data_IF_303180341001
#
_entry.id   IF_303180341001
#
_cell.length_a   1.000
_cell.length_b   1.000
_cell.length_c   1.000
_cell.angle_alpha   90.00
_cell.angle_beta   90.00
_cell.angle_gamma   90.00
#
_symmetry.space_group_name_H-M   'P 1'
#
loop_
_entity.id
_entity.type
_entity.pdbx_description
1 polymer ?
#
# COMPACT_ATOMS: atom_id res chain seq x y z
N UNK A 1 -24.39 -17.34 11.32
CA UNK A 1 -24.03 -18.63 10.35
C UNK A 1 -23.43 -18.21 9.29
N UNK A 2 -21.87 -18.58 8.95
CA UNK A 2 -21.13 -17.85 7.93
C UNK A 2 -21.64 -18.71 7.10
N UNK A 3 -22.59 -18.48 5.72
CA UNK A 3 -23.31 -19.19 4.50
C UNK A 3 -21.92 -19.13 3.94
N UNK A 4 -20.99 -20.31 3.30
CA UNK A 4 -20.00 -21.01 3.10
C UNK A 4 -20.74 -21.10 0.81
N UNK A 5 -21.80 -20.82 1.03
CA UNK A 5 -22.50 -20.99 -0.27
C UNK A 5 -22.35 -19.31 -0.77
N UNK A 6 -22.28 -18.60 0.41
CA UNK A 6 -22.57 -17.08 -0.48
C UNK A 6 -21.31 -16.68 -0.87
N UNK A 7 -19.79 -16.79 0.55
CA UNK A 7 -19.04 -16.46 -0.15
C UNK A 7 -18.62 -17.16 -1.46
N UNK A 8 -18.58 -18.83 -2.08
CA UNK A 8 -18.53 -19.22 -3.06
C UNK A 8 -19.27 -18.55 -4.34
N UNK A 9 -20.48 -18.00 -4.35
CA UNK A 9 -21.53 -17.10 -5.41
C UNK A 9 -20.56 -16.08 -5.13
N UNK A 10 -20.35 -15.21 -3.87
CA UNK A 10 -19.00 -14.07 -4.30
C UNK A 10 -17.86 -14.40 -5.29
N UNK A 11 -17.69 -15.34 -4.89
CA UNK A 11 -15.81 -15.76 -5.52
C UNK A 11 -16.16 -15.40 -6.85
N UNK A 12 -17.52 -16.55 -7.37
CA UNK A 12 -17.68 -17.06 -8.63
C UNK A 12 -17.99 -15.81 -9.43
N UNK A 13 -19.14 -14.84 -8.69
CA UNK A 13 -19.20 -13.27 -9.17
C UNK A 13 -17.95 -12.54 -10.03
N UNK A 14 -17.09 -12.23 -9.06
CA UNK A 14 -15.68 -11.91 -9.52
C UNK A 14 -15.40 -12.76 -10.44
N UNK A 15 -14.82 -13.84 -10.06
CA UNK A 15 -14.25 -14.69 -11.41
C UNK A 15 -15.13 -14.93 -13.17
N UNK A 16 -16.43 -15.06 -12.71
CA UNK A 16 -17.11 -15.12 -14.35
C UNK A 16 -16.85 -14.03 -15.19
N UNK A 17 -16.47 -12.94 -14.10
CA UNK A 17 -16.03 -11.54 -15.72
C UNK A 17 -15.16 -11.50 -16.54
N UNK A 18 -14.24 -12.45 -16.05
CA UNK A 18 -12.96 -12.88 -17.01
C UNK A 18 -13.71 -13.67 -18.52
N UNK A 19 -12.63 -12.92 -19.22
CA UNK A 19 -12.99 -13.68 -20.83
C UNK A 19 -12.95 -15.30 -20.07
N UNK A 20 -13.71 -15.90 -21.48
CA UNK A 20 -13.83 -17.93 -21.48
C UNK A 20 -12.61 -18.34 -21.11
N UNK A 21 -11.90 -18.04 -22.46
CA UNK A 21 -10.79 -18.66 -22.76
C UNK A 21 -9.44 -18.15 -21.93
N UNK A 22 -9.39 -17.40 -20.65
CA UNK A 22 -8.73 -17.19 -19.75
C UNK A 22 -9.22 -17.53 -18.56
N UNK A 23 -10.45 -17.74 -18.14
CA UNK A 23 -10.46 -18.56 -16.98
C UNK A 23 -10.03 -19.45 -16.29
N UNK A 24 -9.86 -20.58 -17.27
CA UNK A 24 -8.95 -22.10 -16.95
C UNK A 24 -7.86 -21.51 -16.17
N UNK A 25 -7.02 -20.57 -16.82
CA UNK A 25 -5.60 -20.34 -16.43
C UNK A 25 -6.00 -19.78 -15.20
N UNK A 26 -6.95 -18.52 -14.99
CA UNK A 26 -7.21 -17.61 -13.73
C UNK A 26 -7.11 -18.73 -13.01
N UNK A 27 -8.23 -19.65 -12.99
CA UNK A 27 -9.22 -20.62 -11.76
C UNK A 27 -7.88 -21.44 -11.29
N UNK A 28 -6.38 -22.15 -12.11
CA UNK A 28 -5.25 -22.75 -12.08
C UNK A 28 -4.36 -21.91 -11.14
N UNK A 29 -3.95 -20.84 -11.57
CA UNK A 29 -3.10 -19.87 -10.90
C UNK A 29 -3.72 -19.78 -9.56
N UNK A 30 -5.08 -19.05 -8.99
CA UNK A 30 -5.46 -19.05 -7.95
C UNK A 30 -5.64 -20.79 -7.19
N UNK A 31 -4.72 -22.05 -7.72
CA UNK A 31 -5.01 -23.02 -6.92
C UNK A 31 -5.97 -24.10 -7.30
N UNK A 32 -7.11 -23.80 -8.40
CA UNK A 32 -8.22 -24.51 -8.40
C UNK A 32 -7.56 -25.56 -9.77
N UNK A 33 -9.01 -26.90 -9.27
CA UNK A 33 -8.59 -27.37 -10.05
C UNK A 33 -8.62 -27.27 -11.71
N UNK A 34 -7.66 -27.93 -12.83
CA UNK A 34 -7.86 -27.54 -14.26
C UNK A 34 -9.22 -28.10 -15.02
N UNK A 35 -9.10 -28.00 -15.60
CA UNK A 35 -10.20 -28.09 -16.72
C UNK A 35 -10.83 -27.31 -18.03
N UNK A 36 -11.77 -28.06 -18.74
CA UNK A 36 -11.64 -27.73 -20.33
C UNK A 36 -12.25 -26.17 -20.62
N UNK A 37 -11.72 -25.65 -21.63
CA UNK A 37 -12.18 -23.86 -22.09
C UNK A 37 -13.75 -24.92 -22.68
N UNK A 38 -14.08 -25.87 -23.08
CA UNK A 38 -15.47 -25.94 -23.42
C UNK A 38 -16.16 -25.85 -22.30
N UNK A 39 -15.88 -26.28 -21.14
CA UNK A 39 -16.32 -26.84 -20.22
C UNK A 39 -17.28 -25.05 -19.58
N UNK A 40 -15.89 -23.89 -19.43
CA UNK A 40 -16.27 -22.59 -19.06
C UNK A 40 -17.35 -21.93 -20.62
N UNK A 41 -16.79 -22.40 -21.43
CA UNK A 41 -17.92 -21.77 -22.71
C UNK A 41 -18.98 -21.96 -22.80
N UNK A 42 -19.87 -23.33 -21.79
CA UNK A 42 -20.99 -23.60 -21.87
C UNK A 42 -21.30 -22.90 -20.82
N UNK A 43 -20.61 -22.46 -19.45
CA UNK A 43 -20.93 -21.57 -18.65
C UNK A 43 -20.08 -21.55 -17.58
N UNK A 44 -19.49 -20.15 -17.76
CA UNK A 44 -18.32 -19.35 -16.58
C UNK A 44 -18.56 -19.67 -15.03
N UNK A 45 -20.09 -19.41 -14.50
CA UNK A 45 -20.31 -19.62 -13.25
C UNK A 45 -20.40 -21.21 -13.22
N UNK A 46 -20.81 -21.68 -13.79
CA UNK A 46 -21.08 -23.30 -13.11
C UNK A 46 -19.64 -24.28 -13.62
N UNK A 47 -18.75 -23.44 -14.34
CA UNK A 47 -17.58 -23.77 -14.34
C UNK A 47 -16.55 -23.66 -13.19
N UNK A 48 -17.22 -22.36 -12.30
CA UNK A 48 -15.90 -21.88 -11.44
C UNK A 48 -16.83 -22.68 -9.81
N UNK A 49 -18.21 -22.77 -9.75
CA UNK A 49 -18.57 -23.09 -8.25
C UNK A 49 -18.32 -24.84 -8.63
N UNK A 50 -18.60 -25.47 -10.15
CA UNK A 50 -17.56 -26.59 -9.40
C UNK A 50 -16.59 -27.16 -8.73
N UNK A 51 -15.53 -26.15 -9.26
CA UNK A 51 -14.17 -26.18 -8.39
C UNK A 51 -13.84 -25.33 -6.91
N UNK A 52 -14.90 -24.65 -6.86
CA UNK A 52 -15.28 -24.22 -5.51
C UNK A 52 -15.77 -25.18 -4.66
N UNK A 53 -16.68 -26.20 -5.16
CA UNK A 53 -17.71 -26.86 -4.58
C UNK A 53 -16.83 -28.20 -3.42
N UNK A 54 -16.95 -28.36 -2.76
CA UNK A 54 -16.14 -29.80 -1.92
C UNK A 54 -14.67 -28.76 -1.20
N UNK A 55 -14.18 -27.24 -1.21
CA UNK A 55 -13.30 -26.67 -0.68
C UNK A 55 -13.64 -26.43 0.51
N UNK A 56 -12.76 -26.35 1.66
CA UNK A 56 -13.33 -25.97 3.33
C UNK A 56 -12.86 -24.74 2.94
N UNK A 57 -13.75 -24.07 4.33
CA UNK A 57 -13.56 -22.47 4.89
C UNK A 57 -12.41 -21.57 5.01
N UNK A 58 -11.26 -22.43 5.20
CA UNK A 58 -9.89 -22.08 5.70
C UNK A 58 -9.17 -21.87 3.54
N UNK A 59 -9.54 -22.45 3.04
CA UNK A 59 -8.90 -22.30 1.34
C UNK A 59 -10.11 -21.23 0.49
N UNK A 60 -11.17 -21.23 0.93
CA UNK A 60 -12.32 -20.27 0.22
C UNK A 60 -12.12 -19.14 0.81
N UNK A 61 -11.70 -18.71 2.31
CA UNK A 61 -11.30 -17.55 2.62
C UNK A 61 -9.98 -16.58 2.05
N UNK A 62 -9.26 -17.73 2.32
CA UNK A 62 -7.69 -17.02 1.92
C UNK A 62 -7.98 -16.86 0.17
N UNK A 63 -8.13 -18.11 -0.62
CA UNK A 63 -8.50 -17.83 -2.00
C UNK A 63 -9.54 -16.11 -2.40
N UNK A 64 -10.33 -16.03 -1.22
CA UNK A 64 -11.30 -14.47 -1.83
C UNK A 64 -10.23 -12.85 -1.32
N UNK A 65 -9.49 -13.24 -0.18
CA UNK A 65 -8.71 -12.52 -0.27
C UNK A 65 -7.50 -12.28 -1.00
N UNK A 66 -6.57 -13.48 -1.89
CA UNK A 66 -6.26 -12.92 -2.87
C UNK A 66 -6.75 -12.47 -4.16
N UNK A 67 -8.01 -13.02 -4.53
CA UNK A 67 -8.85 -12.51 -5.25
C UNK A 67 -9.17 -10.77 -5.27
N UNK A 68 -9.54 -10.39 -3.80
CA UNK A 68 -9.85 -9.13 -3.47
C UNK A 68 -8.77 -8.06 -3.66
N UNK A 69 -7.39 -8.62 -3.41
CA UNK A 69 -6.39 -8.52 -3.70
C UNK A 69 -5.52 -7.71 -5.21
N UNK A 70 -6.18 -9.04 -6.11
CA UNK A 70 -6.22 -8.72 -7.94
C UNK A 70 -6.91 -8.13 -8.61
N UNK A 71 -8.33 -8.08 -7.89
CA UNK A 71 -9.43 -7.06 -8.60
C UNK A 71 -9.64 -5.71 -7.97
N UNK A 72 -9.70 -5.63 -7.08
CA UNK A 72 -9.72 -4.03 -6.11
C UNK A 72 -11.09 -4.06 -6.30
N UNK A 73 -11.49 -2.82 -6.67
CA UNK A 73 -12.65 -2.24 -6.67
C UNK A 73 -13.80 -3.20 -7.32
N UNK A 74 -13.30 -4.20 -8.29
CA UNK A 74 -14.48 -5.00 -9.21
C UNK A 74 -14.81 -6.15 -7.91
N UNK A 75 -14.21 -6.73 -7.01
CA UNK A 75 -13.93 -7.74 -6.18
C UNK A 75 -15.27 -6.91 -4.77
N UNK A 76 -15.43 -5.59 -4.75
CA UNK A 76 -16.18 -4.89 -3.90
C UNK A 76 -16.86 -5.50 -3.05
N UNK A 77 -17.80 -6.53 -3.48
CA UNK A 77 -19.24 -7.24 -2.93
C UNK A 77 -18.66 -8.34 -2.31
N UNK A 78 -17.72 -9.03 -2.82
CA UNK A 78 -16.50 -10.07 -2.25
C UNK A 78 -15.89 -9.86 -0.56
N UNK A 79 -15.16 -8.41 -0.79
CA UNK A 79 -14.60 -7.67 0.30
C UNK A 79 -15.24 -7.21 1.57
N UNK A 80 -16.80 -7.04 1.33
CA UNK A 80 -17.65 -7.05 2.19
C UNK A 80 -17.91 -8.30 3.21
N UNK A 81 -18.20 -9.82 1.84
CA UNK A 81 -18.99 -10.65 2.91
C UNK A 81 -17.46 -11.28 2.98
N UNK A 82 -16.37 -11.15 2.77
CA UNK A 82 -15.18 -11.60 3.49
C UNK A 82 -14.88 -10.75 4.85
N UNK A 83 -15.10 -9.46 5.15
CA UNK A 83 -15.07 -8.53 6.22
C UNK A 83 -16.21 -9.15 7.52
N UNK A 84 -17.44 -9.74 7.05
CA UNK A 84 -18.55 -10.30 7.75
C UNK A 84 -18.32 -11.39 8.65
N UNK A 85 -17.09 -11.92 7.53
CA UNK A 85 -16.72 -13.85 8.00
C UNK A 85 -15.73 -13.46 9.01
N UNK A 86 -13.90 -13.00 8.13
CA UNK A 86 -13.42 -12.51 9.05
C UNK A 86 -12.64 -11.38 8.20
N UNK A 87 -13.08 -10.75 9.85
CA UNK A 87 -12.57 -8.68 9.82
C UNK A 87 -11.06 -8.94 10.11
N UNK A 88 -10.30 -9.13 10.17
CA UNK A 88 -8.66 -9.51 10.23
C UNK A 88 -7.64 -9.32 8.94
N UNK A 89 -6.57 -8.41 9.05
CA UNK A 89 -5.94 -8.35 7.75
C UNK A 89 -6.29 -8.45 6.13
N UNK A 90 -7.69 -8.05 6.03
CA UNK A 90 -8.96 -8.16 4.86
C UNK A 90 -8.25 -6.39 4.14
N UNK A 91 -7.81 -5.68 5.42
CA UNK A 91 -7.46 -4.28 4.86
C UNK A 91 -6.18 -3.86 5.46
N UNK A 92 -5.46 -2.67 4.52
CA UNK A 92 -3.96 -2.31 5.35
C UNK A 92 -4.75 -1.14 6.27
N UNK A 93 -5.67 -0.28 6.03
CA UNK A 93 -6.32 0.57 6.49
C UNK A 93 -7.29 -0.11 7.95
N UNK A 94 -7.00 0.36 8.23
CA UNK A 94 -8.06 -0.62 10.17
C UNK A 94 -9.07 0.25 9.88
N UNK A 95 -10.38 -0.84 10.87
CA UNK A 95 -11.67 -0.27 10.73
C UNK A 95 -11.61 1.16 11.54
N UNK A 96 -11.00 0.94 12.87
CA UNK A 96 -10.49 2.24 13.76
C UNK A 96 -10.42 3.38 13.32
N UNK A 97 -9.15 3.24 12.18
CA UNK A 97 -8.67 4.35 11.44
C UNK A 97 -9.71 4.81 10.36
N UNK A 98 -10.73 4.25 10.25
CA UNK A 98 -11.39 4.28 8.94
C UNK A 98 -12.75 5.47 9.54
N UNK A 99 -12.91 5.12 11.27
CA UNK A 99 -13.65 5.55 11.82
C UNK A 99 -13.75 6.69 12.14
N UNK A 100 -12.32 6.71 12.57
CA UNK A 100 -12.05 8.02 13.24
C UNK A 100 -11.83 9.46 12.66
N UNK A 101 -11.31 8.80 11.09
CA UNK A 101 -11.33 9.82 10.13
C UNK A 101 -12.47 10.13 9.71
N UNK A 102 -13.56 9.35 9.41
CA UNK A 102 -15.15 9.54 9.32
C UNK A 102 -15.44 10.65 10.27
N UNK A 103 -15.40 10.11 11.45
CA UNK A 103 -16.16 10.83 12.57
C UNK A 103 -15.38 12.34 12.86
N UNK A 104 -14.06 12.70 12.56
CA UNK A 104 -13.79 13.74 12.28
C UNK A 104 -13.77 14.56 10.86
N UNK A 105 -14.25 14.11 9.93
CA UNK A 105 -14.50 14.71 9.23
C UNK A 105 -16.04 15.08 8.90
N UNK A 106 -16.91 14.08 9.37
CA UNK A 106 -18.53 14.48 9.91
C UNK A 106 -18.78 15.94 10.82
N UNK A 107 -17.72 16.03 11.55
CA UNK A 107 -17.86 16.89 12.96
C UNK A 107 -17.04 18.33 12.29
N UNK A 108 -16.18 17.80 11.19
CA UNK A 108 -15.47 19.00 10.47
C UNK A 108 -16.85 19.97 9.30
N UNK A 109 -17.62 18.92 9.03
CA UNK A 109 -17.99 19.25 7.98
C UNK A 109 -18.27 19.59 6.69
N UNK A 110 -18.70 19.79 5.70
CA UNK A 110 -18.42 20.29 4.50
C UNK A 110 -17.18 19.27 3.34
N UNK A 111 -17.47 18.27 3.38
CA UNK A 111 -16.98 17.21 3.25
C UNK A 111 -16.52 17.36 1.02
N UNK A 112 -18.02 17.47 0.65
CA UNK A 112 -18.00 17.91 -0.77
C UNK A 112 -17.45 19.32 -1.14
N UNK A 113 -16.45 20.15 -0.20
CA UNK A 113 -16.10 21.63 -0.74
C UNK A 113 -17.14 22.38 -1.53
N UNK A 114 -16.36 23.27 -2.49
CA UNK A 114 -17.12 23.66 -3.30
C UNK A 114 -18.54 22.73 -4.29
N UNK A 115 -18.23 21.62 -4.53
CA UNK A 115 -19.05 20.92 -5.62
C UNK A 115 -20.67 20.88 -4.64
N UNK A 116 -21.57 20.47 -5.57
CA UNK A 116 -22.92 20.00 -4.98
C UNK A 116 -22.72 18.55 -4.43
N UNK A 117 -23.34 17.75 -3.65
CA UNK A 117 -23.09 16.48 -3.67
C UNK A 117 -22.60 15.19 -4.06
N UNK A 118 -24.06 15.56 -5.48
CA UNK A 118 -24.21 14.46 -6.15
C UNK A 118 -22.84 14.57 -7.09
N UNK A 119 -22.48 16.00 -7.61
CA UNK A 119 -21.26 16.08 -8.33
C UNK A 119 -20.58 15.45 -8.02
N UNK A 120 -19.83 15.63 -6.59
CA UNK A 120 -18.82 15.53 -5.69
C UNK A 120 -18.79 13.65 -5.75
N UNK A 121 -19.83 12.79 -5.26
CA UNK A 121 -19.76 11.60 -5.28
C UNK A 121 -19.88 11.05 -6.42
N UNK A 122 -20.38 11.54 -7.63
CA UNK A 122 -19.85 11.25 -9.37
C UNK A 122 -17.90 10.87 -9.16
N UNK A 123 -17.46 11.77 -8.62
CA UNK A 123 -15.98 11.73 -8.68
C UNK A 123 -14.87 10.48 -7.80
N UNK A 124 -16.14 9.55 -7.38
CA UNK A 124 -15.74 8.61 -6.60
C UNK A 124 -16.81 6.86 -6.73
N UNK A 125 -17.68 7.27 -7.36
CA UNK A 125 -19.02 6.29 -7.62
C UNK A 125 -19.49 6.38 -8.87
N UNK A 126 -20.07 5.72 -9.91
CA UNK A 126 -21.09 5.75 -11.00
C UNK A 126 -22.50 6.18 -10.32
N UNK A 127 -22.91 7.03 -9.66
CA UNK A 127 -24.40 6.79 -9.21
C UNK A 127 -25.16 6.31 -10.46
N UNK A 128 -25.22 6.58 -11.82
CA UNK A 128 -26.44 6.31 -12.79
C UNK A 128 -25.92 5.06 -13.26
N UNK A 129 -25.03 4.23 -12.68
CA UNK A 129 -25.02 2.60 -12.83
C UNK A 129 -25.05 1.66 -11.61
N UNK A 130 -24.73 2.42 -10.69
CA UNK A 130 -25.27 1.97 -9.53
C UNK A 130 -26.59 1.62 -9.00
N UNK A 131 -26.86 0.47 -9.13
CA UNK A 131 -28.51 0.02 -8.03
C UNK A 131 -28.71 1.09 -6.93
N UNK A 132 -30.52 1.42 -7.11
CA UNK A 132 -30.92 1.64 -6.39
C UNK A 132 -31.16 0.61 -5.32
N UNK A 133 -31.21 1.07 -3.55
CA UNK A 133 -31.52 0.12 -2.56
C UNK A 133 -33.11 -0.36 -2.83
N UNK A 134 -33.93 0.57 -2.96
CA UNK A 134 -35.09 0.61 -3.09
C UNK A 134 -35.37 0.73 -4.53
N UNK A 135 -36.29 -0.39 -5.27
CA UNK A 135 -37.00 -0.51 -6.06
C UNK A 135 -38.11 0.44 -7.32
N UNK A 136 -38.45 1.70 -5.69
CA UNK A 136 -39.08 2.80 -6.56
C UNK A 136 -37.88 3.58 -7.22
N UNK A 137 -36.49 3.57 -7.02
CA UNK A 137 -35.71 4.61 -7.75
C UNK A 137 -35.27 3.66 -8.74
N UNK A 138 -34.39 4.58 -10.06
CA UNK A 138 -33.97 3.68 -10.81
C UNK A 138 -32.39 3.52 -11.19
N UNK A 139 -31.59 4.49 -9.87
CA UNK A 139 -30.51 4.24 -10.04
C UNK A 139 -30.37 4.70 -8.35
N UNK A 140 -28.80 4.61 -7.29
CA UNK A 140 -28.33 5.16 -6.53
C UNK A 140 -28.11 6.92 -7.07
N UNK A 141 -28.28 7.59 -8.04
CA UNK A 141 -28.22 9.04 -8.36
C UNK A 141 -29.46 9.61 -7.76
N UNK A 142 -30.65 9.02 -8.31
CA UNK A 142 -31.95 9.14 -8.09
C UNK A 142 -32.30 9.04 -6.77
N UNK A 143 -31.81 8.37 -5.88
CA UNK A 143 -32.16 7.57 -4.41
C UNK A 143 -31.86 8.84 -3.65
N UNK A 144 -29.75 8.76 -3.79
CA UNK A 144 -29.40 9.97 -3.04
C UNK A 144 -30.10 11.39 -3.25
N UNK A 145 -30.26 11.70 -4.26
CA UNK A 145 -30.76 13.18 -4.25
C UNK A 145 -32.38 13.26 -4.06
N UNK A 146 -33.29 12.23 -3.62
CA UNK A 146 -34.42 11.99 -3.21
C UNK A 146 -34.61 12.18 -1.70
N UNK A 147 -33.27 11.20 -1.01
CA UNK A 147 -33.04 11.34 0.49
C UNK A 147 -32.42 12.37 1.05
N UNK A 148 -31.03 12.71 0.44
CA UNK A 148 -29.81 14.00 0.70
C UNK A 148 -30.77 15.60 0.06
N UNK A 149 -31.61 15.61 0.09
CA UNK A 149 -32.22 16.72 -1.03
C UNK A 149 -33.25 17.37 -1.25
N UNK A 150 -34.22 16.30 -1.73
CA UNK A 150 -35.54 17.11 -1.79
C UNK A 150 -36.46 15.94 -0.64
N UNK A 151 -35.96 15.50 0.07
CA UNK A 151 -36.34 15.26 1.80
C UNK A 151 -35.61 15.87 2.76
N UNK A 152 -34.53 15.28 2.46
CA UNK A 152 -33.29 16.13 3.67
C UNK A 152 -33.76 15.45 5.15
N UNK A 153 -33.78 13.95 4.47
CA UNK A 153 -34.14 12.88 5.64
C UNK A 153 -33.09 11.63 6.07
N UNK A 154 -31.84 12.04 5.16
CA UNK A 154 -30.85 10.91 5.55
C UNK A 154 -29.72 12.19 5.87
N UNK A 155 -28.79 11.88 6.70
CA UNK A 155 -27.45 12.23 7.41
C UNK A 155 -26.30 11.84 6.67
N UNK A 156 -24.82 12.12 6.56
CA UNK A 156 -24.08 12.21 5.95
C UNK A 156 -23.68 10.61 6.26
N UNK A 157 -23.94 10.56 7.93
CA UNK A 157 -23.25 9.33 8.26
C UNK A 157 -23.94 7.94 7.92
N UNK A 158 -25.63 8.38 7.21
CA UNK A 158 -26.28 7.05 6.72
C UNK A 158 -26.22 7.12 5.53
N UNK A 159 -25.45 8.25 4.90
CA UNK A 159 -24.89 8.18 3.18
C UNK A 159 -24.01 7.14 3.16
N UNK A 160 -22.59 7.85 4.08
CA UNK A 160 -21.10 7.23 3.91
C UNK A 160 -21.32 5.69 4.50
N UNK A 161 -21.55 5.56 5.38
CA UNK A 161 -21.89 4.26 6.34
C UNK A 161 -22.60 3.08 6.01
N UNK A 162 -23.75 3.62 5.62
CA UNK A 162 -25.17 2.66 5.57
C UNK A 162 -25.43 2.53 3.88
N UNK A 163 -25.51 3.49 3.27
CA UNK A 163 -25.84 3.11 1.72
C UNK A 163 -24.74 2.61 0.78
N UNK A 164 -23.57 3.89 0.82
CA UNK A 164 -22.62 3.77 0.06
C UNK A 164 -21.65 2.54 0.89
N UNK A 165 -21.41 2.36 2.32
CA UNK A 165 -20.75 0.95 3.10
C UNK A 165 -19.64 1.29 2.93
N UNK A 166 -18.93 2.87 2.68
CA UNK A 166 -17.70 3.47 2.82
C UNK A 166 -16.35 2.36 3.67
N UNK A 167 -17.13 2.78 5.16
CA UNK A 167 -16.22 1.99 5.62
C UNK A 167 -16.26 0.19 5.39
N UNK A 168 -16.98 -0.14 4.50
CA UNK A 168 -16.57 -1.94 4.49
C UNK A 168 -16.18 -1.83 3.20
N UNK A 169 -15.56 -0.77 2.25
CA UNK A 169 -15.14 -0.86 0.70
C UNK A 169 -13.26 -0.99 1.08
N UNK A 170 -13.31 -1.84 -0.08
CA UNK A 170 -11.67 -2.13 -0.34
C UNK A 170 -10.87 -0.99 -0.11
N UNK A 171 -10.20 -0.63 0.86
CA UNK A 171 -8.86 0.46 0.76
C UNK A 171 -8.68 1.71 -0.36
N UNK A 172 -8.69 0.71 -1.86
CA UNK A 172 -8.39 1.70 -3.14
C UNK A 172 -9.79 2.51 -3.24
N UNK A 173 -11.01 1.87 -2.90
CA UNK A 173 -11.97 2.81 -2.67
C UNK A 173 -11.86 3.80 -1.80
N UNK A 174 -12.00 3.90 -0.28
CA UNK A 174 -11.65 4.64 0.67
C UNK A 174 -10.52 5.32 0.39
N UNK A 175 -9.11 5.05 0.15
CA UNK A 175 -8.39 5.93 -0.39
C UNK A 175 -8.74 6.98 -1.87
N UNK A 176 -9.44 6.40 -2.88
CA UNK A 176 -9.58 7.44 -4.06
C UNK A 176 -10.95 8.62 -2.94
N UNK A 177 -11.52 8.12 -1.64
CA UNK A 177 -12.86 8.91 -1.30
C UNK A 177 -11.94 10.00 -0.87
N UNK A 178 -10.90 9.45 0.17
CA UNK A 178 -10.08 10.36 0.74
C UNK A 178 -8.91 11.57 0.03
N UNK A 179 -8.27 11.20 -1.13
CA UNK A 179 -8.22 11.86 -2.01
C UNK A 179 -8.93 12.49 -3.06
N UNK A 180 -10.32 12.41 -3.14
CA UNK A 180 -11.26 13.38 -4.00
C UNK A 180 -11.12 14.64 -2.28
N UNK A 181 -11.42 14.01 -1.32
CA UNK A 181 -12.28 15.16 -0.62
C UNK A 181 -10.99 16.54 -0.31
N UNK A 182 -9.99 15.65 -0.68
CA UNK A 182 -8.75 16.65 -0.93
C UNK A 182 -8.47 17.91 -2.04
N UNK A 183 -9.19 17.18 -3.20
CA UNK A 183 -8.79 17.24 -4.65
C UNK A 183 -8.96 18.69 -4.85
N UNK A 184 -7.79 19.50 -5.71
CA UNK A 184 -7.64 20.55 -5.75
C UNK A 184 -9.17 21.16 -6.33
N UNK A 185 -9.60 20.28 -7.39
CA UNK A 185 -11.13 21.06 -8.17
C UNK A 185 -12.23 20.79 -6.91
N UNK A 186 -12.03 20.00 -5.72
CA UNK A 186 -12.69 19.97 -5.00
C UNK A 186 -12.85 21.12 -3.60
N UNK A 187 -11.42 21.57 -3.51
CA UNK A 187 -11.25 22.72 -2.46
C UNK A 187 -9.78 22.92 -2.32
N UNK A 188 -9.86 24.41 -1.96
CA UNK A 188 -8.23 24.90 -2.45
C UNK A 188 -8.01 25.59 -0.87
N UNK A 189 -8.69 26.31 -0.39
CA UNK A 189 -8.16 27.06 1.14
C UNK A 189 -7.99 26.65 1.99
N UNK A 190 -8.98 25.49 2.32
CA UNK A 190 -9.09 24.38 3.66
C UNK A 190 -8.48 23.08 2.96
N UNK A 191 -7.72 22.67 1.84
CA UNK A 191 -6.89 21.62 1.61
C UNK A 191 -6.25 20.79 2.54
N UNK A 192 -4.86 21.88 3.02
CA UNK A 192 -4.11 21.37 4.11
C UNK A 192 -4.24 21.48 5.62
N UNK A 193 -5.77 21.70 6.07
CA UNK A 193 -6.66 20.91 6.90
C UNK A 193 -7.52 19.96 7.10
N UNK A 194 -7.74 19.82 6.18
CA UNK A 194 -8.36 18.17 5.71
C UNK A 194 -7.41 17.17 5.97
N UNK A 195 -6.69 17.53 4.80
CA UNK A 195 -4.58 16.65 4.76
C UNK A 195 -4.69 16.23 6.25
N UNK A 196 -4.20 17.10 7.23
CA UNK A 196 -3.49 17.17 8.42
C UNK A 196 -4.59 16.70 9.25
N UNK A 197 -5.88 16.51 9.17
CA UNK A 197 -6.87 15.81 10.00
C UNK A 197 -7.26 14.50 9.62
N UNK A 198 -6.89 14.44 8.45
CA UNK A 198 -6.72 12.66 7.78
C UNK A 198 -5.47 12.01 8.29
N UNK A 199 -4.33 13.03 8.31
CA UNK A 199 -3.06 12.24 8.13
C UNK A 199 -2.82 12.12 9.56
N UNK A 200 -3.14 12.79 10.51
CA UNK A 200 -3.66 12.23 12.43
C UNK A 200 -4.13 10.92 12.30
N UNK A 201 -4.61 10.13 11.67
CA UNK A 201 -5.61 9.22 11.65
C UNK A 201 -4.21 8.15 10.93
N UNK A 202 -4.25 8.21 9.42
CA UNK A 202 -4.09 7.35 8.37
C UNK A 202 -2.23 7.01 8.81
N UNK A 203 -1.42 7.60 9.72
CA UNK A 203 -0.07 7.40 9.96
C UNK A 203 0.24 6.17 11.39
N UNK A 204 -1.05 5.78 11.40
CA UNK A 204 -1.27 4.68 12.56
C UNK A 204 -0.91 3.29 11.87
N UNK A 205 -1.34 3.75 10.51
CA UNK A 205 -1.62 2.33 9.80
C UNK A 205 -0.32 2.52 8.43
N UNK A 206 0.53 3.13 9.03
CA UNK A 206 1.40 3.59 7.80
C UNK A 206 0.78 4.00 6.47
N UNK A 207 0.03 5.00 6.62
CA UNK A 207 -0.30 5.53 5.75
C UNK A 207 -0.03 7.28 5.97
N UNK A 208 -0.05 8.06 4.24
CA UNK A 208 0.28 9.38 4.59
C UNK A 208 -0.32 10.18 3.11
N UNK A 209 -1.06 11.45 3.02
CA UNK A 209 -0.51 12.01 1.64
C UNK A 209 0.80 12.28 1.55
N UNK A 210 1.15 12.43 0.18
CA UNK A 210 2.53 12.91 -0.64
C UNK A 210 1.69 13.65 -1.85
N UNK A 211 2.33 14.49 -1.92
CA UNK A 211 1.78 15.54 -2.87
C UNK A 211 2.51 14.86 -4.36
N UNK A 212 1.90 15.06 -5.09
CA UNK A 212 1.85 13.81 -6.42
C UNK A 212 2.62 14.77 -7.58
N UNK A 213 1.63 15.91 -7.54
CA UNK A 213 2.08 16.79 -9.14
C UNK A 213 1.51 18.16 -7.94
N UNK A 214 1.72 19.17 -9.42
CA UNK A 214 0.99 20.24 -9.45
C UNK A 214 -0.42 21.07 -10.74
N UNK A 215 -1.59 20.89 -10.35
CA UNK A 215 -2.83 21.14 -10.97
C UNK A 215 -2.73 22.64 -11.51
N UNK A 216 -2.46 23.25 -12.26
CA UNK A 216 -2.83 24.76 -12.88
C UNK A 216 -2.31 25.61 -11.47
N UNK A 217 -1.15 25.39 -10.76
CA UNK A 217 -1.17 26.11 -9.69
C UNK A 217 -1.59 25.36 -8.20
N UNK A 218 -2.38 24.11 -8.20
CA UNK A 218 -2.69 23.61 -6.87
C UNK A 218 -2.11 22.38 -7.06
N UNK A 219 -1.82 21.82 -5.59
CA UNK A 219 -1.22 20.51 -5.11
C UNK A 219 -2.11 19.69 -5.49
N UNK A 220 -1.69 18.59 -5.95
CA UNK A 220 -2.20 17.30 -6.12
C UNK A 220 -2.08 16.37 -5.04
N UNK A 221 -2.33 15.83 -4.18
CA UNK A 221 -1.95 14.71 -3.59
C UNK A 221 -2.90 13.63 -3.29
N UNK A 222 -1.91 12.62 -3.43
CA UNK A 222 -2.42 11.18 -3.13
C UNK A 222 -1.87 10.11 -1.70
N UNK A 223 -2.42 9.04 -1.50
CA UNK A 223 -1.70 8.50 -0.03
C UNK A 223 -1.35 7.45 -0.44
N UNK A 224 0.14 7.31 0.26
CA UNK A 224 0.64 5.89 -0.50
C UNK A 224 1.03 5.41 1.11
N UNK A 225 1.44 3.76 1.02
CA UNK A 225 2.12 3.85 2.09
C UNK A 225 3.26 4.64 2.81
N UNK A 226 3.54 4.62 3.96
CA UNK A 226 4.65 5.67 4.63
C UNK A 226 5.79 4.18 4.41
N UNK A 227 6.59 4.46 2.87
CA UNK A 227 7.19 2.98 3.14
C UNK A 227 8.75 3.75 4.64
N UNK A 228 8.54 3.18 5.22
CA UNK A 228 9.49 2.80 6.41
C UNK A 228 10.10 1.56 5.60
N UNK A 229 11.50 2.44 5.55
CA UNK A 229 12.56 1.01 4.71
C UNK A 229 12.22 -0.37 5.44
N UNK A 230 12.99 -1.31 5.27
CA UNK A 230 13.36 -2.50 5.91
C UNK A 230 12.82 -2.31 7.30
N UNK A 231 12.07 -2.45 7.83
CA UNK A 231 11.69 -2.65 9.46
C UNK A 231 12.13 -3.35 9.86
N UNK A 232 13.09 -2.61 11.22
CA UNK A 232 14.02 -3.75 11.69
C UNK A 232 15.15 -2.99 11.93
N UNK A 233 16.05 -3.25 13.16
CA UNK A 233 17.10 -2.76 13.46
C UNK A 233 18.18 -3.31 12.39
N UNK A 234 18.95 -2.61 11.75
CA UNK A 234 19.56 -3.11 10.84
C UNK A 234 21.03 -4.01 11.46
N UNK A 235 21.01 -5.18 11.53
CA UNK A 235 21.57 -6.24 11.96
C UNK A 235 23.09 -6.09 11.68
N UNK A 236 23.63 -6.17 10.25
CA UNK A 236 24.74 -6.17 9.86
C UNK A 236 24.82 -5.33 8.72
N UNK A 237 25.96 -4.24 8.12
CA UNK A 237 25.81 -3.54 6.76
C UNK A 237 27.36 -3.88 6.23
N UNK A 238 27.20 -5.24 5.31
CA UNK A 238 28.36 -5.70 4.69
C UNK A 238 28.34 -4.73 3.41
N UNK A 239 29.71 -4.56 3.31
CA UNK A 239 29.72 -3.43 1.94
C UNK A 239 31.45 -3.49 1.61
N UNK A 240 31.51 -3.19 0.45
CA UNK A 240 33.05 -2.37 -0.09
C UNK A 240 34.13 -3.92 0.04
N UNK A 241 33.53 -4.60 -1.23
CA UNK A 241 34.73 -6.11 -0.82
C UNK A 241 35.29 -5.66 -1.76
N UNK A 242 37.07 -6.14 -1.70
CA UNK A 242 37.88 -5.78 -3.01
C UNK A 242 38.37 -7.38 -2.96
N UNK A 243 38.46 -7.50 -4.15
CA UNK A 243 38.79 -8.91 -4.61
C UNK A 243 37.44 -9.58 -4.77
N UNK A 244 37.73 -11.04 -3.95
CA UNK A 244 37.16 -12.53 -3.83
C UNK A 244 35.74 -11.88 -2.92
N UNK A 245 33.85 -12.00 -3.57
CA UNK A 245 33.21 -11.75 -2.46
C UNK A 245 33.27 -12.47 -1.73
N UNK A 246 32.70 -12.01 -0.32
CA UNK A 246 32.35 -12.56 1.09
C UNK A 246 31.59 -13.51 0.06
N UNK A 247 31.06 -15.09 1.19
CA UNK A 247 30.40 -16.22 1.08
C UNK A 247 30.04 -15.80 2.41
N UNK A 248 28.16 -15.70 2.27
CA UNK A 248 27.63 -15.24 3.42
C UNK A 248 26.53 -16.83 3.93
N UNK A 249 26.68 -17.17 4.85
CA UNK A 249 25.82 -18.29 5.17
C UNK A 249 24.51 -17.68 6.51
N UNK A 250 23.72 -17.76 6.30
CA UNK A 250 22.04 -17.89 7.21
C UNK A 250 22.44 -18.98 8.52
N UNK A 251 23.24 -18.67 9.76
CA UNK A 251 23.58 -19.38 11.01
C UNK A 251 22.16 -19.41 11.33
N UNK A 252 21.17 -18.63 11.46
CA UNK A 252 20.18 -19.05 12.17
C UNK A 252 19.21 -18.05 11.37
N UNK A 253 17.96 -18.56 10.49
CA UNK A 253 16.79 -18.25 10.03
C UNK A 253 15.99 -17.67 10.63
N UNK A 254 15.72 -17.82 11.79
CA UNK A 254 14.24 -17.79 12.44
C UNK A 254 15.07 -16.08 13.04
N UNK A 255 15.97 -15.66 13.55
CA UNK A 255 16.57 -14.82 14.12
C UNK A 255 17.04 -14.20 12.77
N UNK A 256 17.42 -14.57 11.67
CA UNK A 256 17.97 -13.87 10.07
C UNK A 256 19.55 -13.71 10.85
N UNK A 257 19.95 -13.97 11.51
CA UNK A 257 21.65 -14.09 12.08
C UNK A 257 22.28 -14.92 10.63
N UNK A 258 23.52 -13.91 10.26
CA UNK A 258 24.13 -14.21 9.30
C UNK A 258 25.64 -14.52 9.54
N UNK A 259 26.05 -15.20 8.93
CA UNK A 259 28.11 -15.63 8.98
C UNK A 259 28.70 -15.60 7.96
N UNK A 260 30.19 -14.34 7.94
CA UNK A 260 30.67 -14.72 6.37
C UNK A 260 31.60 -15.87 7.06
N UNK A 261 31.88 -16.98 6.06
CA UNK A 261 32.20 -18.23 5.88
C UNK A 261 33.52 -18.14 5.08
N UNK A 262 33.69 -16.88 4.16
CA UNK A 262 34.90 -16.96 3.58
C UNK A 262 35.34 -15.16 2.79
N UNK A 263 36.54 -14.86 2.96
CA UNK A 263 36.88 -13.84 2.36
C UNK A 263 36.50 -12.44 3.61
N UNK A 264 36.05 -12.33 4.48
CA UNK A 264 35.70 -11.83 5.23
C UNK A 264 36.40 -10.58 5.54
N UNK A 265 38.05 -10.75 5.14
CA UNK A 265 38.72 -9.39 5.52
C UNK A 265 38.79 -8.76 3.89
N UNK A 266 38.29 -9.44 2.96
CA UNK A 266 38.07 -8.78 1.69
C UNK A 266 37.23 -7.27 1.77
N UNK A 267 36.01 -8.01 2.94
CA UNK A 267 34.79 -6.79 3.23
C UNK A 267 34.90 -6.07 4.25
N UNK A 268 34.15 -4.77 4.06
CA UNK A 268 33.83 -3.93 5.17
C UNK A 268 32.39 -4.29 6.78
N UNK A 269 32.33 -4.02 7.57
CA UNK A 269 31.16 -5.09 8.15
C UNK A 269 31.29 -3.50 9.20
N UNK A 270 29.99 -2.94 9.27
CA UNK A 270 29.61 -1.94 10.05
C UNK A 270 29.06 -2.65 10.94
N UNK A 271 29.70 -2.56 12.73
CA UNK A 271 29.06 -3.29 13.62
C UNK A 271 28.64 -2.18 14.50
N UNK A 272 28.17 -0.97 14.50
CA UNK A 272 27.35 0.03 15.39
C UNK A 272 25.94 0.50 14.54
N UNK A 273 25.09 0.25 15.89
CA UNK A 273 23.16 1.30 15.71
C UNK A 273 23.59 2.04 14.88
N UNK A 274 22.76 1.64 13.91
CA UNK A 274 22.39 3.20 12.48
C UNK A 274 21.26 3.70 13.09
N UNK A 275 21.73 5.25 13.68
CA UNK A 275 20.65 6.31 13.79
C UNK A 275 18.90 6.21 12.68
N UNK A 276 17.93 6.60 13.19
CA UNK A 276 16.42 6.22 12.46
C UNK A 276 16.71 7.92 11.30
N UNK A 277 18.25 8.53 11.24
CA UNK A 277 18.19 9.67 10.36
C UNK A 277 19.44 9.08 9.09
N UNK A 278 19.39 7.82 9.24
CA UNK A 278 20.55 7.16 8.37
C UNK A 278 22.04 7.13 9.20
N UNK A 279 23.04 6.31 8.14
CA UNK A 279 24.16 6.63 8.78
C UNK A 279 25.02 7.58 8.15
N UNK A 280 25.98 9.11 8.84
CA UNK A 280 26.19 9.82 7.93
C UNK A 280 27.94 9.49 8.14
N UNK A 281 28.31 10.52 6.98
CA UNK A 281 29.79 10.20 6.73
C UNK A 281 30.77 9.97 7.64
N UNK A 282 30.31 11.20 8.35
CA UNK A 282 31.33 11.70 10.20
C UNK A 282 30.87 9.71 10.80
N UNK A 283 29.66 9.33 10.84
CA UNK A 283 29.88 8.11 11.68
C UNK A 283 31.07 6.40 10.86
N UNK A 284 30.56 7.21 9.73
CA UNK A 284 31.65 6.38 9.16
C UNK A 284 33.12 6.58 9.18
N UNK A 285 33.23 8.04 9.33
CA UNK A 285 35.10 7.93 9.68
C UNK A 285 35.42 7.71 11.01
N UNK A 286 34.56 8.28 12.02
CA UNK A 286 34.75 7.84 13.20
C UNK A 286 34.88 6.09 13.09
N UNK A 287 33.85 5.22 12.99
CA UNK A 287 33.76 3.97 12.85
C UNK A 287 35.64 3.46 12.17
N UNK A 288 35.35 3.97 10.97
CA UNK A 288 37.14 3.66 9.99
C UNK A 288 38.41 3.91 11.44
N UNK A 289 38.26 5.15 11.86
CA UNK A 289 39.55 5.27 12.92
C UNK A 289 39.27 4.01 13.62
N UNK A 290 38.47 3.40 14.27
CA UNK A 290 38.24 2.87 15.61
C UNK A 290 38.79 1.93 15.22
N UNK A 291 38.53 0.71 13.66
CA UNK A 291 39.02 -0.43 13.55
C UNK A 291 39.88 -0.60 13.07
N UNK A 292 40.81 1.22 12.91
CA UNK A 292 42.52 1.00 12.92
C UNK A 292 43.20 1.07 13.23
N UNK A 293 42.32 1.52 15.15
CA UNK A 293 43.49 1.98 16.25
C UNK A 293 43.80 3.13 16.48
N UNK A 294 43.09 4.09 15.30
CA UNK A 294 43.71 5.64 15.60
C UNK A 294 43.25 6.55 16.90
N UNK A 295 43.97 7.00 17.14
CA UNK A 295 43.11 7.76 18.59
C UNK A 295 42.76 9.23 18.11
N UNK A 296 43.02 9.86 17.34
CA UNK A 296 41.72 11.01 16.87
C UNK A 296 41.65 10.77 15.41
N UNK A 297 40.59 11.54 15.07
CA UNK A 297 39.92 11.65 14.00
C UNK A 297 40.75 12.63 13.21
N UNK A 298 41.52 12.76 12.08
CA UNK A 298 41.76 13.62 10.88
C UNK A 298 41.37 13.59 9.63
N UNK A 299 42.19 15.13 8.81
CA UNK A 299 41.63 14.55 7.15
C UNK A 299 42.33 13.04 6.18
N UNK A 300 43.47 12.83 7.36
CA UNK A 300 43.93 11.29 6.56
C UNK A 300 43.14 10.01 6.61
N UNK A 301 42.61 10.12 8.06
CA UNK A 301 41.75 9.61 7.88
C UNK A 301 40.02 9.38 7.30
N UNK A 302 39.92 10.51 7.08
CA UNK A 302 39.24 10.61 5.93
C UNK A 302 39.48 10.30 3.99
N UNK A 303 40.40 10.51 4.18
CA UNK A 303 41.16 10.48 2.91
C UNK A 303 41.52 8.57 2.69
N UNK A 304 41.92 8.36 3.69
CA UNK A 304 42.13 6.90 3.80
C UNK A 304 40.63 5.89 3.98
N UNK A 305 39.47 6.49 4.44
CA UNK A 305 38.56 5.30 3.97
C UNK A 305 37.87 6.09 2.59
N UNK A 306 37.77 6.77 2.00
CA UNK A 306 37.28 7.64 0.76
C UNK A 306 38.03 6.62 -0.53
N UNK A 307 39.54 6.44 -0.01
CA UNK A 307 40.26 5.36 -1.01
C UNK A 307 40.10 4.30 -1.00
N UNK A 308 39.07 3.61 0.29
CA UNK A 308 39.50 2.62 0.66
C UNK A 308 37.83 1.90 -0.03
N UNK A 309 37.22 2.88 0.09
CA UNK A 309 35.75 2.64 -0.53
C UNK A 309 35.70 2.63 -1.82
N UNK A 310 36.78 4.00 -3.04
CA UNK A 310 37.09 3.94 -4.26
C UNK A 310 37.18 2.60 -4.74
N UNK A 311 38.63 2.05 -3.89
CA UNK A 311 39.16 0.99 -4.27
C UNK A 311 38.10 -0.47 -4.75
N UNK A 312 37.01 -0.49 -3.88
CA UNK A 312 36.29 -1.36 -3.83
C UNK A 312 35.12 -1.26 -5.42
N UNK A 313 35.20 -0.26 -5.54
CA UNK A 313 34.21 0.22 -7.16
C UNK A 313 34.57 -0.49 -8.65
N UNK A 314 33.58 -1.41 -9.09
CA UNK A 314 34.45 -2.35 -10.21
C UNK A 314 34.07 -1.69 -11.42
N UNK A 315 33.33 -0.71 -12.01
CA UNK A 315 32.99 0.26 -12.82
C UNK A 315 33.62 1.70 -13.13
N UNK A 316 34.04 2.27 -14.33
CA UNK A 316 34.20 3.27 -14.10
C UNK A 316 33.07 4.38 -13.91
N UNK A 317 31.62 3.79 -14.16
CA UNK A 317 30.96 4.88 -14.00
C UNK A 317 30.32 5.07 -12.34
N UNK A 318 30.55 3.52 -12.04
CA UNK A 318 30.28 3.68 -9.91
C UNK A 318 31.63 4.38 -9.86
N UNK A 319 32.56 4.60 -10.52
CA UNK A 319 33.64 5.58 -10.25
C UNK A 319 33.59 7.40 -10.21
N UNK A 320 32.56 7.19 -11.09
CA UNK A 320 32.42 8.55 -11.98
C UNK A 320 31.35 9.60 -10.90
N UNK A 321 30.08 8.14 -10.30
CA UNK A 321 28.97 8.18 -9.80
C UNK A 321 29.94 8.84 -8.14
N UNK A 322 30.87 7.93 -7.43
CA UNK A 322 30.99 8.28 -6.45
C UNK A 322 31.86 9.47 -6.04
N UNK A 323 32.78 9.81 -7.00
CA UNK A 323 33.37 10.74 -7.33
C UNK A 323 32.62 12.29 -7.11
N UNK A 324 31.63 11.93 -8.05
CA UNK A 324 30.67 13.71 -7.94
C UNK A 324 30.14 13.65 -7.35
N UNK A 325 29.59 12.34 -6.31
CA UNK A 325 28.84 12.50 -4.72
C UNK A 325 29.57 13.33 -4.26
N UNK A 326 30.77 12.88 -3.62
CA UNK A 326 31.52 13.78 -2.70
C UNK A 326 32.17 14.74 -3.17
N UNK A 327 32.18 14.89 -4.36
CA UNK A 327 32.38 16.48 -5.02
C UNK A 327 31.06 17.79 -4.52
N UNK A 328 30.05 17.07 -5.02
CA UNK A 328 28.74 18.28 -4.42
C UNK A 328 28.66 18.13 -3.16
N UNK A 329 28.19 16.65 -2.32
CA UNK A 329 27.62 16.66 -1.22
C UNK A 329 28.93 17.20 0.00
N UNK A 330 29.97 16.95 -0.22
CA UNK A 330 30.93 17.28 0.81
C UNK A 330 31.46 18.61 1.20
N UNK A 331 31.18 19.96 0.19
CA UNK A 331 31.05 21.38 0.19
C UNK A 331 30.15 21.65 0.89
N UNK A 332 28.66 21.08 1.29
CA UNK A 332 27.56 21.07 1.66
C UNK A 332 27.64 21.06 3.02
N UNK A 333 28.52 20.31 3.95
CA UNK A 333 28.60 19.78 5.35
C UNK A 333 30.21 20.41 6.28
N UNK A 334 30.58 21.24 5.32
CA UNK A 334 32.00 21.86 5.83
C UNK A 334 31.81 23.30 6.09
#
# INVERSE_FOLDING_TARGET
>A
MINKNELIDAITSVLKDEKTYVLPNVCVNYGLEDGEETEAHSSKRVYVQKRLKGKDQFFLLDLAKRIIKDYGANASNLSKIVLRIDPTGLFSISEVTRRNIMDELYAKGNIEGRHELTDFLNRIWNLENMPSTNRRFKNASVEIWQHMINNDDWDNRYLYETYLELLLAPDQLFIHFLEQVVHPIVRHQSQKEFIELINHHLVNDNFQFYQTEVISGFPLFKINEIQAGVKGIVKNLIFAAIGYKPEIVISDSINNDIKIVKNAENCLVYDRPIPNAGLSWNDMVVWWADIKGLKEVDAETEVSLYKRLLNSLDSEPEKILFHDYFKFFKVQYN
#
